data_IF_288127517573
#
_entry.id   IF_288127517573
#
_cell.length_a   1.000
_cell.length_b   1.000
_cell.length_c   1.000
_cell.angle_alpha   90.00
_cell.angle_beta   90.00
_cell.angle_gamma   90.00
#
_symmetry.space_group_name_H-M   'P 1'
#
loop_
_entity.id
_entity.type
_entity.pdbx_description
1 polymer ?
#
# COMPACT_ATOMS: atom_id res chain seq x y z
N UNK A 1 -39.29 -13.01 15.98
CA UNK A 1 -39.55 -11.41 15.26
C UNK A 1 -37.43 -11.14 15.89
N UNK A 2 -36.43 -10.69 15.33
CA UNK A 2 -35.21 -10.74 15.85
C UNK A 2 -34.72 -9.31 15.54
N UNK A 3 -35.15 -8.68 17.29
CA UNK A 3 -34.40 -7.19 17.38
C UNK A 3 -32.98 -7.24 17.05
N UNK A 4 -32.47 -6.38 15.99
CA UNK A 4 -31.30 -5.93 15.43
C UNK A 4 -31.07 -5.11 16.89
N UNK A 5 -29.98 -5.28 17.43
CA UNK A 5 -29.77 -4.56 18.69
C UNK A 5 -28.44 -3.65 17.55
N UNK A 6 -28.81 -2.33 18.06
CA UNK A 6 -27.74 -0.64 17.50
C UNK A 6 -26.63 -1.55 17.88
N UNK A 7 -25.32 -1.94 16.55
CA UNK A 7 -24.02 -1.99 16.85
C UNK A 7 -23.47 -0.78 16.75
N UNK A 8 -22.49 -0.49 18.16
CA UNK A 8 -21.46 0.70 18.43
C UNK A 8 -20.90 0.90 17.37
N UNK A 9 -20.99 2.41 17.02
CA UNK A 9 -20.26 2.86 16.38
C UNK A 9 -18.59 2.55 16.38
N UNK A 10 -17.61 1.75 15.54
CA UNK A 10 -16.54 1.42 15.99
C UNK A 10 -16.21 3.23 16.40
N UNK A 11 -14.98 2.85 17.96
CA UNK A 11 -14.92 3.97 18.55
C UNK A 11 -13.49 4.15 17.67
N UNK A 12 -13.43 5.71 17.58
CA UNK A 12 -12.47 6.45 16.62
C UNK A 12 -10.33 5.59 17.32
N UNK A 13 -10.01 4.94 16.31
CA UNK A 13 -8.73 4.44 16.91
C UNK A 13 -8.19 5.17 17.54
N UNK A 14 -7.55 4.80 18.76
CA UNK A 14 -6.71 6.24 19.54
C UNK A 14 -5.81 6.86 19.12
N UNK A 15 -5.27 7.65 19.26
CA UNK A 15 -4.11 8.06 19.04
C UNK A 15 -3.20 7.31 19.10
N UNK A 16 -2.02 7.39 17.67
CA UNK A 16 -1.03 5.79 18.35
C UNK A 16 -1.57 4.56 17.80
N UNK A 17 -2.83 4.47 17.71
CA UNK A 17 -3.31 2.98 16.98
C UNK A 17 -2.25 2.87 15.49
N UNK A 18 -1.39 1.89 15.32
CA UNK A 18 -0.64 1.50 13.87
C UNK A 18 -1.83 1.40 12.88
N UNK A 19 -1.49 2.17 11.48
CA UNK A 19 -2.66 2.58 10.54
C UNK A 19 -3.04 0.73 10.47
N UNK A 20 -4.32 0.63 9.62
CA UNK A 20 -4.63 -0.71 10.09
C UNK A 20 -3.75 -1.80 9.18
N UNK A 21 -4.04 -2.92 10.41
CA UNK A 21 -2.89 -4.18 9.57
C UNK A 21 -3.37 -4.68 7.80
N UNK A 22 -4.57 -3.99 7.63
CA UNK A 22 -5.13 -4.68 6.11
C UNK A 22 -3.95 -4.35 4.59
N UNK A 23 -4.21 -5.03 4.00
CA UNK A 23 -3.85 -4.48 2.49
C UNK A 23 -4.24 -3.59 1.70
N UNK A 24 -2.98 -2.99 1.22
CA UNK A 24 -3.30 -1.91 0.01
C UNK A 24 -2.23 -1.97 -0.73
N UNK A 25 -2.98 -1.42 -2.12
CA UNK A 25 -2.49 -1.76 -3.42
C UNK A 25 -2.37 -0.59 -4.07
N UNK A 26 -1.30 -0.46 -4.27
CA UNK A 26 -0.76 0.95 -5.25
C UNK A 26 -0.57 0.03 -6.84
N UNK A 27 -0.99 0.95 -7.91
CA UNK A 27 -0.84 1.03 -8.84
C UNK A 27 -0.15 1.60 -9.91
N UNK A 28 0.64 1.50 -10.88
CA UNK A 28 1.13 2.38 -12.36
C UNK A 28 0.88 1.53 -13.27
N UNK A 29 0.24 2.31 -13.93
CA UNK A 29 0.20 1.67 -15.65
C UNK A 29 0.98 2.99 -16.58
N UNK A 30 2.25 2.54 -17.10
CA UNK A 30 2.86 3.01 -18.61
C UNK A 30 2.71 2.76 -19.50
N UNK A 31 2.27 3.04 -20.72
CA UNK A 31 1.95 2.29 -21.89
C UNK A 31 0.95 1.08 -21.76
N UNK A 32 1.65 0.29 -22.16
CA UNK A 32 1.08 -1.41 -21.60
C UNK A 32 2.03 -1.80 -20.85
N UNK A 33 2.54 -1.17 -19.83
CA UNK A 33 3.23 -1.72 -18.77
C UNK A 33 2.26 -1.59 -17.72
N UNK A 34 2.35 -2.33 -17.04
CA UNK A 34 1.51 -2.55 -15.14
C UNK A 34 2.40 -3.05 -14.42
N UNK A 35 2.17 -2.64 -13.22
CA UNK A 35 2.89 -2.58 -11.90
C UNK A 35 2.34 -2.19 -11.11
N UNK A 36 2.39 -3.49 -10.55
CA UNK A 36 0.55 -3.63 -8.96
C UNK A 36 2.20 -4.27 -7.88
N UNK A 37 2.31 -3.03 -6.83
CA UNK A 37 2.18 -3.53 -5.57
C UNK A 37 1.42 -3.75 -4.47
N UNK A 38 1.34 -4.90 -3.91
CA UNK A 38 0.21 -5.71 -3.08
C UNK A 38 0.99 -5.63 -1.59
N UNK A 39 0.96 -4.97 -0.85
CA UNK A 39 1.58 -4.85 0.94
C UNK A 39 0.57 -4.45 1.82
N UNK A 40 1.31 -5.30 3.32
CA UNK A 40 0.40 -4.47 4.52
C UNK A 40 0.75 -3.32 4.66
N UNK A 41 -0.63 -2.34 5.08
CA UNK A 41 -0.07 -0.94 5.85
C UNK A 41 0.43 -1.46 7.27
N UNK A 42 1.02 -1.96 7.50
CA UNK A 42 1.84 -1.68 8.89
C UNK A 42 3.10 -2.28 8.28
N UNK A 43 3.57 -2.88 7.26
CA UNK A 43 4.86 -3.07 6.20
C UNK A 43 5.17 -2.13 5.43
N UNK A 44 4.76 -0.39 5.23
CA UNK A 44 5.22 -0.27 4.48
C UNK A 44 6.98 -0.02 3.82
N UNK A 45 7.15 0.11 5.73
CA UNK A 45 9.26 0.38 4.92
C UNK A 45 9.97 -0.78 4.19
N UNK A 46 8.90 -2.48 4.32
CA UNK A 46 9.69 -3.47 4.08
C UNK A 46 8.83 -3.51 2.63
N UNK A 47 7.63 -2.84 1.89
CA UNK A 47 7.38 -2.55 0.40
C UNK A 47 8.50 -1.46 -0.11
N UNK A 48 8.76 -0.42 0.21
CA UNK A 48 9.73 0.20 -0.54
C UNK A 48 11.15 -0.12 -0.31
N UNK A 49 11.37 -1.05 0.50
CA UNK A 49 13.21 -1.67 0.25
C UNK A 49 12.99 -2.89 -1.06
N UNK A 50 12.14 -3.29 -0.97
CA UNK A 50 11.56 -4.17 -2.34
C UNK A 50 11.57 -3.60 -3.13
N UNK A 51 10.63 -2.52 -3.51
CA UNK A 51 10.41 -1.30 -4.39
C UNK A 51 11.96 -1.31 -4.79
N UNK A 52 12.64 -0.54 -4.28
CA UNK A 52 14.14 -0.26 -4.84
C UNK A 52 15.02 -1.18 -5.53
N UNK A 53 15.06 -2.12 -4.32
CA UNK A 53 15.75 -3.84 -5.49
C UNK A 53 15.19 -3.85 -6.61
N UNK A 54 13.62 -3.74 -6.78
CA UNK A 54 13.16 -4.26 -7.53
C UNK A 54 13.73 -3.00 -9.28
N UNK A 55 13.72 -2.13 -8.66
CA UNK A 55 13.76 -0.72 -9.93
C UNK A 55 15.75 -0.72 -9.76
N UNK A 56 16.07 -2.16 -9.07
CA UNK A 56 17.59 -1.55 -9.93
C UNK A 56 17.94 -3.53 -10.60
N UNK A 57 16.85 -3.92 -10.91
CA UNK A 57 16.87 -5.48 -11.71
C UNK A 57 16.56 -4.88 -13.19
N UNK A 58 17.51 -4.92 -13.87
CA UNK A 58 17.43 -4.52 -15.71
C UNK A 58 16.52 -5.54 -16.22
N UNK A 59 15.94 -6.73 -15.43
CA UNK A 59 15.03 -7.77 -16.50
C UNK A 59 13.60 -6.93 -16.37
N UNK A 60 13.56 -6.08 -15.72
CA UNK A 60 12.09 -5.76 -15.04
C UNK A 60 12.12 -4.34 -15.96
N UNK A 61 11.45 -3.78 -16.74
CA UNK A 61 10.83 -2.89 -17.12
C UNK A 61 10.62 -1.57 -15.99
N UNK A 62 10.89 -1.91 -14.76
CA UNK A 62 10.36 -0.73 -13.60
C UNK A 62 11.88 0.07 -13.49
N UNK A 63 11.48 1.14 -13.91
CA UNK A 63 12.56 2.36 -13.88
C UNK A 63 12.66 2.83 -12.15
N UNK A 64 13.74 3.21 -12.43
CA UNK A 64 13.78 3.94 -10.76
C UNK A 64 13.17 5.59 -10.38
N UNK A 65 12.47 6.18 -11.73
CA UNK A 65 11.50 6.96 -11.69
C UNK A 65 10.28 6.46 -11.16
N UNK A 66 10.16 5.11 -11.88
CA UNK A 66 8.40 4.84 -11.79
C UNK A 66 8.48 4.09 -10.04
N UNK A 67 9.65 3.87 -9.91
CA UNK A 67 9.74 3.13 -8.42
C UNK A 67 9.47 4.49 -7.30
N UNK A 68 9.89 5.97 -7.69
CA UNK A 68 9.94 6.94 -7.05
C UNK A 68 8.38 7.49 -7.02
N UNK A 69 7.79 7.49 -7.98
CA UNK A 69 6.31 7.74 -8.10
C UNK A 69 5.52 6.68 -7.30
N UNK A 70 5.45 5.23 -7.10
CA UNK A 70 4.87 4.37 -6.20
C UNK A 70 5.31 4.22 -4.51
N UNK A 71 6.63 4.59 -4.63
CA UNK A 71 6.96 4.91 -3.21
C UNK A 71 6.11 6.23 -2.70
N UNK A 72 6.50 7.38 -3.60
CA UNK A 72 5.53 8.45 -2.75
C UNK A 72 3.95 8.51 -2.57
N UNK A 73 3.04 7.85 -3.57
CA UNK A 73 2.13 6.99 -3.22
C UNK A 73 1.64 5.93 -1.86
N UNK A 74 2.60 4.95 -2.05
CA UNK A 74 2.40 4.24 -0.79
C UNK A 74 2.85 5.09 0.48
N UNK A 75 2.94 6.22 0.50
CA UNK A 75 3.61 7.14 1.87
C UNK A 75 2.44 8.07 2.12
N UNK A 76 1.41 8.56 0.89
CA UNK A 76 0.49 9.09 1.06
C UNK A 76 -0.70 8.25 1.33
N UNK A 77 -1.18 7.31 0.83
CA UNK A 77 -1.71 6.34 1.70
C UNK A 77 -2.16 5.70 2.86
#
# INVERSE_FOLDING_TARGET
MLTRRPQPLPAAPAPGAAPPSGVRVVALTRGEERFVYLFRADRVADCLARLAVHAADPSLSLTAADAALLAERIREG
#
